data_IF_681877944319
#
_entry.id   IF_681877944319
#
_cell.length_a   1.000
_cell.length_b   1.000
_cell.length_c   1.000
_cell.angle_alpha   90.00
_cell.angle_beta   90.00
_cell.angle_gamma   90.00
#
_symmetry.space_group_name_H-M   'P 1'
#
loop_
_entity.id
_entity.type
_entity.pdbx_description
1 polymer ?
#
# COMPACT_ATOMS: atom_id res chain seq x y z
N UNK A 1 0.77 1.36 -14.80
CA UNK A 1 0.68 2.22 -13.86
C UNK A 1 0.86 3.63 -14.36
N UNK A 2 0.40 4.47 -14.30
CA UNK A 2 0.84 6.04 -14.63
C UNK A 2 1.07 6.67 -13.27
N UNK A 3 1.82 7.77 -13.59
CA UNK A 3 2.76 8.15 -12.19
C UNK A 3 2.73 9.66 -12.86
N UNK A 4 2.29 10.32 -12.11
CA UNK A 4 2.32 11.83 -11.99
C UNK A 4 3.14 12.30 -11.17
N UNK A 5 3.95 13.38 -11.77
CA UNK A 5 4.82 13.77 -10.56
C UNK A 5 5.37 15.51 -10.84
N UNK A 6 5.20 16.26 -9.76
CA UNK A 6 5.65 17.46 -9.90
C UNK A 6 6.66 18.25 -8.54
N UNK A 7 6.65 18.68 -9.03
CA UNK A 7 7.39 20.28 -7.33
C UNK A 7 6.50 20.43 -6.70
N UNK A 8 7.00 20.52 -5.48
CA UNK A 8 5.96 21.38 -4.41
C UNK A 8 6.59 23.03 -4.48
N UNK A 9 5.67 23.78 -4.34
CA UNK A 9 6.08 24.92 -4.33
C UNK A 9 6.31 25.20 -3.08
N UNK A 10 7.08 25.48 -2.27
CA UNK A 10 7.45 25.91 -1.02
C UNK A 10 6.36 26.80 -0.19
N UNK A 11 5.98 27.27 0.76
CA UNK A 11 4.92 28.04 1.42
C UNK A 11 5.20 29.19 1.67
N UNK A 12 7.19 29.03 1.74
CA UNK A 12 7.10 30.58 2.51
C UNK A 12 7.33 31.44 1.04
N UNK A 13 7.33 31.30 0.26
CA UNK A 13 7.70 32.31 -0.98
C UNK A 13 6.77 32.85 -1.11
N UNK A 14 7.04 34.22 -1.47
CA UNK A 14 5.93 35.25 -2.03
C UNK A 14 5.07 34.98 -3.22
N UNK A 15 3.92 36.18 -3.37
CA UNK A 15 2.77 35.82 -4.31
C UNK A 15 3.74 35.75 -5.65
N UNK A 16 4.63 36.51 -6.24
CA UNK A 16 5.35 36.95 -7.17
C UNK A 16 6.15 35.48 -7.45
N UNK A 17 7.48 35.08 -6.27
CA UNK A 17 7.80 33.86 -6.40
C UNK A 17 7.06 32.79 -7.12
N UNK A 18 6.17 32.37 -6.36
CA UNK A 18 4.57 31.40 -6.43
C UNK A 18 4.59 31.53 -7.78
N UNK A 19 3.87 32.46 -8.66
CA UNK A 19 3.69 32.74 -9.83
C UNK A 19 4.85 32.04 -10.84
N UNK A 20 5.44 32.86 -10.79
CA UNK A 20 6.93 32.20 -11.41
C UNK A 20 7.25 30.86 -11.41
N UNK A 21 7.32 30.22 -10.63
CA UNK A 21 7.71 29.02 -10.47
C UNK A 21 6.56 28.11 -10.70
N UNK A 22 5.23 28.43 -10.69
CA UNK A 22 4.01 27.73 -11.03
C UNK A 22 4.23 27.74 -12.97
N UNK A 23 4.98 28.46 -13.19
CA UNK A 23 5.23 28.49 -14.41
C UNK A 23 6.53 28.09 -15.36
N UNK A 24 7.21 27.49 -14.18
CA UNK A 24 8.44 26.48 -14.49
C UNK A 24 8.14 25.10 -14.99
N UNK A 25 9.02 24.62 -16.15
CA UNK A 25 9.13 22.96 -16.64
C UNK A 25 8.80 22.20 -15.23
N UNK A 26 9.53 22.80 -13.95
CA UNK A 26 9.75 21.74 -13.02
C UNK A 26 9.11 21.66 -12.20
N UNK A 27 7.73 22.56 -11.89
CA UNK A 27 6.98 22.25 -11.13
C UNK A 27 5.54 22.15 -12.01
N UNK A 28 5.35 21.81 -13.44
CA UNK A 28 4.43 21.48 -14.66
C UNK A 28 4.22 19.55 -13.65
N UNK A 29 3.26 19.48 -14.22
CA UNK A 29 3.22 17.92 -14.03
C UNK A 29 3.44 17.05 -15.29
N UNK A 30 4.31 16.08 -14.71
CA UNK A 30 5.13 15.30 -15.30
C UNK A 30 4.26 14.04 -15.64
N UNK A 31 4.13 13.29 -16.35
CA UNK A 31 3.43 11.76 -16.70
C UNK A 31 4.42 10.67 -16.95
N UNK A 32 4.33 9.64 -16.30
CA UNK A 32 5.30 8.71 -16.97
C UNK A 32 4.37 7.33 -16.79
N UNK A 33 4.62 6.45 -17.60
CA UNK A 33 3.86 5.34 -17.69
C UNK A 33 5.12 3.81 -17.21
N UNK A 34 4.62 3.38 -16.37
CA UNK A 34 5.71 2.42 -15.88
C UNK A 34 5.03 1.25 -15.73
N UNK A 35 5.71 -0.52 -16.11
CA UNK A 35 4.65 -1.88 -15.85
C UNK A 35 5.28 -1.29 -13.82
N UNK A 36 4.34 -2.42 -13.48
CA UNK A 36 4.81 -3.19 -12.30
C UNK A 36 4.57 -4.61 -12.01
N UNK A 37 5.03 -5.28 -10.90
CA UNK A 37 5.04 -6.89 -10.52
C UNK A 37 4.10 -6.50 -9.38
N UNK A 38 3.98 -5.88 -8.29
CA UNK A 38 3.42 -5.71 -7.51
C UNK A 38 3.35 -4.60 -7.13
N UNK A 39 2.09 -4.59 -5.88
CA UNK A 39 1.38 -2.20 -5.61
C UNK A 39 2.01 -2.71 -4.32
N UNK A 40 3.07 -1.72 -3.70
CA UNK A 40 3.77 -1.69 -2.28
C UNK A 40 2.64 0.03 -1.94
N UNK A 41 1.83 -0.47 -0.71
CA UNK A 41 1.12 -0.37 0.28
C UNK A 41 1.84 0.41 1.40
N UNK A 42 2.09 1.47 1.35
CA UNK A 42 2.62 2.55 2.38
C UNK A 42 1.44 2.47 4.00
N UNK A 43 1.83 2.00 5.24
CA UNK A 43 1.04 1.79 6.08
C UNK A 43 1.31 3.08 6.89
N UNK A 44 -0.17 3.33 7.74
CA UNK A 44 0.18 4.90 8.50
C UNK A 44 1.47 4.79 9.47
N UNK A 45 2.16 5.73 9.93
CA UNK A 45 3.01 5.64 11.00
C UNK A 45 2.44 5.15 12.66
N UNK A 46 2.92 3.90 12.85
CA UNK A 46 2.05 3.95 14.62
C UNK A 46 2.45 4.98 15.16
N UNK A 47 1.50 5.39 15.88
CA UNK A 47 1.08 6.30 17.08
C UNK A 47 2.10 6.16 17.78
N UNK A 48 2.95 7.43 18.46
CA UNK A 48 3.98 7.53 19.31
C UNK A 48 3.85 7.75 20.38
N UNK A 49 2.52 7.84 20.69
CA UNK A 49 2.25 7.71 22.01
C UNK A 49 0.94 6.72 22.58
N UNK A 50 1.77 6.01 23.27
CA UNK A 50 0.62 4.57 23.92
C UNK A 50 0.29 5.58 25.28
N UNK A 51 -1.23 5.49 24.55
CA UNK A 51 -2.09 6.33 25.67
C UNK A 51 -2.19 5.27 27.29
N UNK A 52 -1.76 5.85 28.32
CA UNK A 52 -1.49 4.93 29.36
C UNK A 52 -2.93 4.14 29.47
N UNK A 53 -3.61 4.82 28.90
CA UNK A 53 -4.95 3.56 29.15
C UNK A 53 -5.49 2.81 28.06
N UNK A 54 -4.79 2.90 26.74
CA UNK A 54 -5.00 2.13 26.01
C UNK A 54 -3.57 1.13 25.48
N UNK A 55 -2.95 1.04 26.66
CA UNK A 55 -1.94 0.09 26.30
C UNK A 55 -2.73 -1.47 25.32
N UNK A 56 -1.75 -1.83 24.85
CA UNK A 56 -2.06 -2.57 23.90
C UNK A 56 -3.00 -2.72 22.51
N UNK A 57 -3.73 -1.59 22.22
CA UNK A 57 -4.40 -1.24 20.83
C UNK A 57 -3.42 -1.56 19.79
N UNK A 58 -3.06 -3.04 19.08
CA UNK A 58 -2.65 -2.63 17.67
C UNK A 58 -3.64 -2.10 16.70
N UNK A 59 -2.91 -1.15 15.54
CA UNK A 59 -3.37 0.37 14.82
C UNK A 59 -4.04 -0.70 13.87
N UNK A 60 -4.97 -0.12 13.79
CA UNK A 60 -5.58 -1.37 12.07
C UNK A 60 -6.01 0.26 11.50
N UNK A 61 -6.11 -0.51 9.94
CA UNK A 61 -6.59 -0.15 8.52
C UNK A 61 -6.87 -0.58 7.94
N UNK A 62 -7.96 0.13 7.06
CA UNK A 62 -8.82 -0.83 5.66
C UNK A 62 -7.69 -0.81 4.89
N UNK A 63 -7.46 -1.96 3.74
CA UNK A 63 -7.32 -2.01 2.82
C UNK A 63 -7.78 -1.00 1.25
N UNK A 64 -9.15 -0.21 2.04
CA UNK A 64 -9.69 0.39 0.64
C UNK A 64 -8.65 2.18 1.02
N UNK A 65 -8.30 2.51 1.95
CA UNK A 65 -7.49 2.94 2.36
C UNK A 65 -6.05 3.67 2.31
N UNK A 66 -5.45 2.52 1.85
CA UNK A 66 -4.35 2.11 1.47
C UNK A 66 -4.36 2.22 -0.19
N UNK A 67 -5.02 1.56 -1.23
CA UNK A 67 -5.86 1.37 -2.02
C UNK A 67 -5.69 2.80 -2.73
N UNK A 68 -6.22 3.87 -1.68
CA UNK A 68 -6.63 5.53 -2.17
C UNK A 68 -5.34 6.06 -2.97
N UNK A 69 -4.04 5.35 -2.49
CA UNK A 69 -3.18 5.91 -3.46
C UNK A 69 -2.57 5.61 -4.40
N UNK A 70 -3.62 4.75 -5.24
CA UNK A 70 -4.16 4.31 -6.37
C UNK A 70 -5.13 5.17 -7.27
N UNK A 71 -5.76 5.80 -6.82
CA UNK A 71 -7.18 6.29 -7.34
C UNK A 71 -6.73 7.50 -7.74
N UNK A 72 -5.42 7.81 -8.79
CA UNK A 72 -5.19 8.96 -9.80
C UNK A 72 -5.59 10.61 -8.87
N UNK A 73 -6.41 10.14 -7.25
CA UNK A 73 -6.77 12.04 -6.77
C UNK A 73 -5.67 11.81 -5.72
N UNK A 74 -4.98 11.03 -4.87
CA UNK A 74 -4.15 10.57 -3.93
C UNK A 74 -3.20 11.16 -3.97
N UNK A 75 -2.56 12.54 -3.71
CA UNK A 75 -0.95 12.42 -3.53
C UNK A 75 -0.21 12.88 -2.30
N UNK A 76 0.64 12.10 -2.34
CA UNK A 76 2.15 11.95 -1.69
C UNK A 76 3.15 12.73 -1.72
N UNK A 77 3.48 13.08 -0.75
CA UNK A 77 4.56 14.22 -0.84
C UNK A 77 6.18 13.39 -0.86
N UNK A 78 6.79 13.08 -1.76
CA UNK A 78 8.27 12.13 -1.67
C UNK A 78 9.54 13.90 -1.52
N UNK A 79 10.14 13.45 0.09
CA UNK A 79 11.27 14.48 0.12
C UNK A 79 12.31 13.76 -0.48
N UNK A 80 12.53 14.38 -1.36
CA UNK A 80 14.47 14.03 -2.25
C UNK A 80 15.53 14.97 -1.28
N UNK A 81 16.76 14.84 -1.89
CA UNK A 81 17.65 15.38 -1.07
C UNK A 81 17.85 16.92 -1.25
N UNK A 82 17.36 17.42 -2.76
CA UNK A 82 17.18 19.00 -2.92
C UNK A 82 15.79 19.51 -3.04
N UNK A 83 14.91 18.74 -2.97
CA UNK A 83 13.66 18.93 -3.39
C UNK A 83 11.97 17.90 -3.21
N UNK A 84 11.45 18.79 -2.61
CA UNK A 84 10.07 18.25 -2.46
C UNK A 84 8.82 18.00 -3.80
N UNK A 85 8.64 16.85 -4.12
CA UNK A 85 7.81 16.46 -5.32
C UNK A 85 6.48 15.79 -4.99
N UNK A 86 5.89 16.39 -5.21
CA UNK A 86 4.15 15.70 -5.16
C UNK A 86 4.21 14.41 -6.28
N UNK A 87 3.54 13.20 -5.77
CA UNK A 87 3.08 12.17 -6.82
C UNK A 87 1.92 11.71 -6.78
N UNK A 88 1.26 11.17 -7.50
CA UNK A 88 0.10 10.40 -7.50
C UNK A 88 0.04 9.42 -8.64
N UNK A 89 -0.44 8.59 -8.65
CA UNK A 89 -0.38 7.52 -9.03
C UNK A 89 -2.44 6.80 -9.55
N UNK A 90 -2.12 6.12 -10.64
CA UNK A 90 -3.56 5.20 -11.14
C UNK A 90 -3.10 4.01 -12.04
N UNK A 91 -3.85 2.71 -11.89
CA UNK A 91 -3.70 1.95 -12.53
C UNK A 91 -4.36 1.66 -13.82
N UNK A 92 -3.45 1.29 -15.18
CA UNK A 92 -3.88 1.48 -16.31
C UNK A 92 -4.20 0.12 -16.96
N UNK A 93 -3.70 -1.24 -16.27
CA UNK A 93 -4.38 -2.68 -16.20
C UNK A 93 -3.98 -3.40 -15.02
N UNK A 94 -4.97 -3.97 -15.07
CA UNK A 94 -4.58 -5.29 -13.90
C UNK A 94 -4.22 -6.31 -14.23
N UNK A 95 -3.57 -6.62 -13.12
CA UNK A 95 -2.83 -8.49 -14.03
C UNK A 95 -4.17 -9.85 -13.78
N UNK A 96 -4.01 -10.47 -14.02
CA UNK A 96 -5.05 -12.11 -13.35
C UNK A 96 -4.65 -12.08 -12.18
N UNK A 97 -3.13 -11.86 -11.69
CA UNK A 97 -2.77 -12.41 -10.43
C UNK A 97 -2.47 -11.18 -10.02
N UNK A 98 -2.90 -10.65 -8.60
CA UNK A 98 -2.45 -8.98 -8.34
C UNK A 98 -1.65 -9.10 -7.05
N UNK A 99 -0.27 -8.94 -6.79
CA UNK A 99 0.51 -8.58 -5.90
C UNK A 99 0.56 -8.02 -4.96
N UNK A 100 -0.15 -7.51 -3.52
CA UNK A 100 0.01 -6.51 -2.96
C UNK A 100 1.13 -6.69 -2.02
N UNK A 101 1.94 -5.79 -1.29
CA UNK A 101 2.49 -5.85 -0.36
C UNK A 101 2.65 -4.52 0.40
N UNK A 102 2.97 -4.58 2.17
CA UNK A 102 2.74 -3.86 2.62
C UNK A 102 4.44 -3.39 3.38
N UNK A 103 4.73 -1.94 3.17
CA UNK A 103 5.80 -1.86 3.48
C UNK A 103 5.62 -1.58 4.99
N UNK A 104 5.94 -2.41 5.68
CA UNK A 104 6.01 -2.89 7.11
C UNK A 104 7.40 -2.77 7.73
N UNK A 105 8.04 -3.04 6.97
CA UNK A 105 9.98 -2.36 7.60
C UNK A 105 10.46 -0.93 7.09
N UNK A 106 10.65 -0.09 8.15
CA UNK A 106 11.04 1.53 7.80
C UNK A 106 12.46 1.36 8.55
N UNK A 107 13.64 1.56 7.97
CA UNK A 107 14.61 2.26 8.64
C UNK A 107 14.78 3.12 8.65
N UNK A 108 15.05 3.60 10.09
CA UNK A 108 15.56 5.05 10.67
C UNK A 108 17.28 4.72 11.04
N UNK A 109 17.43 5.89 11.79
CA UNK A 109 18.92 6.31 11.31
C UNK A 109 19.78 5.28 12.13
N UNK A 110 19.42 4.85 13.13
CA UNK A 110 19.49 3.40 14.61
C UNK A 110 19.02 1.98 14.04
N UNK A 111 18.06 1.76 13.71
CA UNK A 111 17.73 0.49 13.32
C UNK A 111 16.25 0.25 12.56
N UNK A 112 16.08 -1.08 12.19
CA UNK A 112 14.92 -1.45 11.53
C UNK A 112 13.36 -1.05 12.31
N UNK A 113 12.44 -0.57 12.32
CA UNK A 113 11.24 -0.68 12.87
C UNK A 113 10.09 -1.47 12.17
N UNK A 114 9.48 -2.70 12.72
CA UNK A 114 8.58 -3.41 11.83
C UNK A 114 7.39 -2.18 12.34
N UNK A 115 6.30 -1.93 11.08
CA UNK A 115 5.05 -1.39 11.72
C UNK A 115 4.28 -2.46 11.67
N UNK A 116 3.55 -2.78 12.82
CA UNK A 116 2.83 -3.66 13.71
C UNK A 116 0.98 -3.47 13.67
N UNK A 117 0.61 -2.45 11.86
CA UNK A 117 0.05 -1.94 11.96
C UNK A 117 -1.25 -3.27 11.50
N UNK A 118 -2.48 -3.22 11.72
CA UNK A 118 -3.28 -4.83 10.77
C UNK A 118 -4.07 -4.29 9.90
N UNK A 119 -3.69 -4.66 8.51
CA UNK A 119 -4.81 -4.23 7.81
C UNK A 119 -5.67 -4.98 7.48
N UNK A 120 -7.08 -4.46 7.20
CA UNK A 120 -8.40 -5.08 7.42
C UNK A 120 -8.72 -4.99 5.80
N UNK A 121 -8.49 -6.20 5.50
CA UNK A 121 -9.05 -6.52 3.67
C UNK A 121 -10.20 -7.80 3.87
N UNK A 122 -11.48 -7.49 2.89
CA UNK A 122 -11.79 -8.66 2.38
C UNK A 122 -11.08 -9.79 1.78
N UNK A 123 -11.13 -10.91 2.23
CA UNK A 123 -10.41 -12.49 1.53
C UNK A 123 -11.07 -12.33 0.28
N UNK A 124 -12.34 -11.84 -0.03
CA UNK A 124 -12.97 -11.90 -1.57
C UNK A 124 -13.53 -10.95 -2.26
N UNK A 125 -13.89 -10.50 -3.50
CA UNK A 125 -14.54 -9.30 -3.64
C UNK A 125 -14.45 -8.32 -3.57
N UNK A 126 -12.53 -7.99 -3.36
CA UNK A 126 -12.34 -6.62 -3.58
C UNK A 126 -12.26 -5.96 -4.74
N UNK A 127 -12.79 -5.00 -5.16
CA UNK A 127 -12.89 -4.39 -6.25
C UNK A 127 -11.71 -3.06 -6.31
N UNK A 128 -10.96 -2.98 -7.88
CA UNK A 128 -10.12 -2.31 -7.89
C UNK A 128 -10.63 -1.09 -8.82
N UNK A 129 -11.87 -1.69 -9.20
CA UNK A 129 -12.20 -0.98 -10.54
C UNK A 129 -11.81 1.48 -10.28
N UNK A 130 -11.84 1.72 -8.86
CA UNK A 130 -11.62 2.80 -8.26
C UNK A 130 -10.26 3.25 -8.61
N UNK A 131 -9.51 2.34 -8.52
CA UNK A 131 -7.74 2.69 -8.65
C UNK A 131 -7.65 2.77 -10.12
N UNK A 132 -8.59 1.86 -11.43
CA UNK A 132 -7.77 2.18 -12.64
C UNK A 132 -8.21 4.12 -13.34
N UNK A 133 -7.15 4.21 -14.14
CA UNK A 133 -7.68 5.67 -14.63
C UNK A 133 -9.08 5.77 -15.63
N UNK A 134 -9.39 6.63 -15.93
CA UNK A 134 -10.74 6.62 -15.95
C UNK A 134 -11.04 6.53 -17.57
N UNK A 135 -9.94 6.71 -18.23
CA UNK A 135 -9.69 6.30 -19.87
C UNK A 135 -9.08 4.71 -20.26
N UNK A 136 -9.16 4.26 -19.29
CA UNK A 136 -9.00 2.16 -19.11
C UNK A 136 -10.18 2.05 -18.95
N UNK A 137 -11.27 2.10 -17.59
CA UNK A 137 -12.18 2.19 -16.92
C UNK A 137 -12.91 0.77 -18.10
N UNK A 138 -13.70 1.30 -18.84
CA UNK A 138 -14.26 0.56 -20.11
C UNK A 138 -13.58 -0.58 -20.99
N UNK A 139 -12.09 -0.71 -20.76
CA UNK A 139 -11.34 -1.42 -21.56
C UNK A 139 -11.49 -3.00 -20.28
N UNK A 140 -11.22 -2.54 -19.39
CA UNK A 140 -11.20 -3.32 -18.21
C UNK A 140 -12.48 -3.96 -17.67
N UNK A 141 -12.95 -5.01 -18.52
CA UNK A 141 -13.96 -6.32 -17.96
C UNK A 141 -13.88 -6.67 -16.42
N UNK A 142 -12.77 -6.98 -15.32
CA UNK A 142 -12.31 -8.01 -14.23
C UNK A 142 -12.13 -7.03 -13.82
N UNK A 143 -12.31 -6.41 -12.49
CA UNK A 143 -11.51 -5.57 -11.52
C UNK A 143 -11.30 -5.81 -9.62
N UNK A 144 -12.64 -7.33 -10.17
CA UNK A 144 -12.52 -7.81 -8.68
C UNK A 144 -11.79 -8.70 -8.62
N UNK A 145 -10.93 -9.13 -7.06
CA UNK A 145 -10.10 -10.01 -6.95
C UNK A 145 -10.77 -10.83 -5.77
N UNK A 146 -10.59 -12.21 -5.56
CA UNK A 146 -10.09 -12.99 -4.46
C UNK A 146 -8.63 -13.07 -4.09
N UNK A 147 -8.72 -13.03 -2.57
CA UNK A 147 -7.47 -13.41 -1.42
C UNK A 147 -6.94 -14.95 -2.05
N UNK A 148 -5.86 -15.34 -2.88
CA UNK A 148 -5.75 -16.84 -2.99
C UNK A 148 -4.61 -17.39 -2.08
N UNK A 149 -3.67 -16.20 -1.58
CA UNK A 149 -2.99 -16.38 -0.64
C UNK A 149 -2.35 -14.79 -0.33
N UNK A 150 -1.71 -15.37 1.21
CA UNK A 150 -1.42 -14.60 2.45
C UNK A 150 0.24 -14.37 3.23
N UNK A 151 0.92 -13.88 2.71
CA UNK A 151 2.43 -14.35 3.57
C UNK A 151 2.03 -13.21 4.79
N UNK A 152 2.99 -13.85 6.20
CA UNK A 152 2.79 -13.15 7.13
C UNK A 152 4.15 -13.45 7.57
N UNK A 153 4.05 -12.26 8.15
CA UNK A 153 5.40 -11.87 8.84
C UNK A 153 5.22 -12.07 10.39
N UNK A 154 5.84 -12.43 10.86
CA UNK A 154 6.16 -12.39 13.41
C UNK A 154 7.36 -12.29 13.34
N UNK A 155 7.00 -11.65 14.76
CA UNK A 155 8.92 -10.74 15.10
C UNK A 155 8.96 -9.87 14.77
N UNK A 156 10.52 -9.78 14.62
CA UNK A 156 10.95 -8.72 14.49
C UNK A 156 11.96 -8.37 13.32
N UNK A 157 12.59 -7.59 12.96
CA UNK A 157 13.75 -7.71 11.71
C UNK A 157 14.46 -8.37 11.32
N UNK A 158 15.55 -8.67 12.90
CA UNK A 158 16.28 -9.62 13.09
C UNK A 158 15.58 -10.96 12.95
N UNK A 159 14.39 -11.24 13.89
CA UNK A 159 14.78 -13.10 14.45
C UNK A 159 12.98 -13.10 14.12
N UNK A 160 13.01 -12.52 12.59
CA UNK A 160 11.21 -12.87 12.29
C UNK A 160 11.09 -14.19 12.10
N UNK A 161 10.01 -14.78 11.70
CA UNK A 161 9.61 -16.01 11.21
C UNK A 161 8.24 -15.59 9.77
N UNK A 162 8.40 -16.28 8.22
CA UNK A 162 7.27 -16.08 7.56
C UNK A 162 6.44 -17.12 7.94
N UNK A 163 5.02 -17.18 7.59
CA UNK A 163 3.97 -18.29 7.37
C UNK A 163 3.39 -17.91 6.29
N UNK A 164 2.70 -18.82 5.21
CA UNK A 164 1.97 -18.46 4.09
C UNK A 164 0.09 -19.10 4.56
N UNK A 165 -0.28 -18.64 4.39
CA UNK A 165 -2.08 -18.67 4.57
C UNK A 165 -2.18 -19.16 2.88
N UNK A 166 -2.78 -20.10 2.47
CA UNK A 166 -3.52 -20.59 1.47
C UNK A 166 -4.61 -20.91 1.45
N UNK A 167 -5.32 -20.75 0.06
CA UNK A 167 -6.45 -21.40 0.04
C UNK A 167 -6.23 -22.28 -1.26
N UNK A 168 -6.66 -23.79 -0.26
CA UNK A 168 -7.06 -24.67 -1.79
C UNK A 168 -7.79 -24.83 -2.32
N UNK A 169 -7.55 -24.49 -3.53
CA UNK A 169 -8.97 -24.47 -5.04
C UNK A 169 -9.85 -25.60 -4.69
N UNK A 170 -9.28 -26.89 -4.58
CA UNK A 170 -10.77 -28.24 -5.00
C UNK A 170 -11.38 -28.19 -3.38
N UNK A 171 -10.96 -27.54 -2.51
CA UNK A 171 -11.76 -27.95 -1.33
C UNK A 171 -12.30 -26.37 -0.61
N UNK A 172 -12.07 -25.33 -0.98
CA UNK A 172 -12.32 -24.07 -0.70
C UNK A 172 -12.03 -24.01 0.56
N UNK A 173 -11.07 -24.68 1.87
CA UNK A 173 -10.51 -24.81 3.31
C UNK A 173 -8.90 -23.81 3.07
N UNK A 174 -9.05 -23.14 3.60
CA UNK A 174 -7.56 -22.27 4.20
C UNK A 174 -6.53 -23.02 5.18
N UNK A 175 -5.23 -22.99 4.43
CA UNK A 175 -4.32 -23.73 5.30
C UNK A 175 -3.31 -22.91 5.53
N UNK A 176 -2.82 -22.81 6.87
CA UNK A 176 -1.96 -22.07 7.29
C UNK A 176 -0.54 -22.97 7.63
N UNK A 177 0.64 -22.92 6.86
CA UNK A 177 2.34 -23.36 6.19
C UNK A 177 2.81 -22.65 6.94
N UNK A 178 3.58 -23.08 8.13
CA UNK A 178 5.12 -22.49 8.50
C UNK A 178 5.97 -24.02 9.04
N UNK A 179 7.08 -23.44 7.76
CA UNK A 179 8.10 -24.81 6.87
C UNK A 179 7.17 -25.51 6.89
N UNK A 180 7.59 -26.69 7.44
CA UNK A 180 7.03 -27.90 7.37
C UNK A 180 6.08 -28.25 7.87
N UNK A 181 5.40 -27.39 8.90
CA UNK A 181 4.23 -27.66 9.41
C UNK A 181 2.92 -26.87 8.33
N UNK A 182 1.84 -27.67 8.37
CA UNK A 182 0.53 -27.19 7.82
C UNK A 182 -0.69 -27.84 8.72
N UNK A 183 -1.62 -26.64 9.16
CA UNK A 183 -2.50 -26.56 9.61
C UNK A 183 -3.77 -26.10 9.10
N UNK A 184 -4.86 -26.51 9.44
CA UNK A 184 -6.27 -26.42 9.14
C UNK A 184 -6.37 -24.57 9.41
N UNK A 185 -7.01 -23.86 8.71
CA UNK A 185 -7.37 -22.42 9.35
C UNK A 185 -8.98 -21.99 8.70
N UNK A 186 -9.62 -21.16 10.04
CA UNK A 186 -10.75 -20.33 9.20
C UNK A 186 -10.44 -19.44 8.49
N UNK A 187 -11.28 -18.73 7.60
CA UNK A 187 -10.70 -17.65 7.19
C UNK A 187 -11.28 -16.73 7.91
N UNK A 188 -11.95 -15.87 8.96
CA UNK A 188 -11.81 -14.89 9.24
C UNK A 188 -10.70 -14.69 10.12
N UNK A 189 -9.89 -16.00 10.51
CA UNK A 189 -8.66 -15.54 11.37
C UNK A 189 -7.41 -15.13 10.29
N UNK A 190 -7.48 -14.90 8.78
CA UNK A 190 -6.66 -14.54 8.07
C UNK A 190 -6.47 -13.08 8.00
N UNK A 191 -7.64 -12.33 8.30
CA UNK A 191 -7.10 -10.91 8.60
C UNK A 191 -6.51 -10.36 10.15
N UNK A 192 -6.08 -11.31 10.48
CA UNK A 192 -5.96 -10.89 12.18
C UNK A 192 -4.13 -10.54 11.91
N UNK A 193 -3.34 -11.35 11.38
CA UNK A 193 -2.38 -11.21 11.06
C UNK A 193 -1.72 -10.11 10.78
N UNK A 194 -0.44 -9.68 10.79
CA UNK A 194 0.75 -8.81 10.29
C UNK A 194 1.00 -8.97 8.45
#
# INVERSE_FOLDING_TARGET
MREYSRKVIPAEDTEEEKYRKMHLPDYQEKVSEKPFLFLTLDLPAAPLYRDVQLQNIIPQVPLSTLLEKFDGKTEKEYRTYNDNIMKRYELLKLPEFLIISYKRFQKNQWFVEKNPTIVNFPIANVDLYECLAEDVRAEQKYTTYDLVANVVHEGTFETGNYRIQIVHQGSGKWFELEDLHVKDMLPQMIVLAE
#
